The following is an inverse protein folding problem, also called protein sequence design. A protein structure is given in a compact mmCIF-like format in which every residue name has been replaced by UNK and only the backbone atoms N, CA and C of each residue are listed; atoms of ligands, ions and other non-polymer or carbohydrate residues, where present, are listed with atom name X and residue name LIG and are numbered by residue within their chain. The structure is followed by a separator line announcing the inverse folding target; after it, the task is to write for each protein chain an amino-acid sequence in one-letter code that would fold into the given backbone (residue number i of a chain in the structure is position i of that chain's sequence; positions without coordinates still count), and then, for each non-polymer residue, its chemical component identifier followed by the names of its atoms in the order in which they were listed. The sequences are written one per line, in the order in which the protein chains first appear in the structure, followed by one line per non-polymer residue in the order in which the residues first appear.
data_IF_641177794563
#
_entry.id   IF_641177794563
#
_cell.length_a   1.000
_cell.length_b   1.000
_cell.length_c   1.000
_cell.angle_alpha   90.00
_cell.angle_beta   90.00
_cell.angle_gamma   90.00
#
_symmetry.space_group_name_H-M   'P 1'
#
loop_
_entity.id
_entity.type
_entity.pdbx_description
1 polymer ?
#
# COMPACT_ATOMS: atom_id res chain seq x y z
N UNK A 1 6.41 29.68 37.18
CA UNK A 1 5.68 28.52 36.91
C UNK A 1 7.02 27.61 36.41
N UNK A 2 6.99 26.93 36.56
CA UNK A 2 7.99 25.62 36.82
C UNK A 2 8.42 24.65 35.60
N UNK A 3 9.51 24.42 35.04
CA UNK A 3 9.99 23.32 34.03
C UNK A 3 9.93 22.26 34.88
N UNK A 4 9.52 21.34 34.43
CA UNK A 4 10.03 19.96 34.52
C UNK A 4 10.13 19.19 33.51
N UNK A 5 11.65 18.67 33.25
CA UNK A 5 12.26 17.61 32.15
C UNK A 5 11.93 17.09 32.93
N UNK A 6 11.28 15.36 32.18
CA UNK A 6 11.70 13.77 33.10
C UNK A 6 12.31 13.23 32.19
N UNK A 7 13.79 12.61 32.05
CA UNK A 7 14.56 11.65 31.52
C UNK A 7 14.16 10.47 32.35
N UNK A 8 14.10 9.80 31.12
CA UNK A 8 13.45 7.97 31.23
C UNK A 8 14.74 7.64 31.06
N UNK A 9 14.67 6.53 32.27
CA UNK A 9 16.41 5.75 32.27
C UNK A 9 16.22 4.67 31.70
N UNK A 10 17.18 3.58 30.39
CA UNK A 10 17.53 2.87 30.45
C UNK A 10 17.66 1.83 31.14
N UNK A 11 16.82 0.87 31.08
CA UNK A 11 16.83 -0.23 31.92
C UNK A 11 17.44 -1.33 31.12
N UNK A 12 18.77 -1.62 30.63
CA UNK A 12 18.93 -3.49 30.14
C UNK A 12 18.74 -4.42 30.80
N UNK A 13 17.94 -5.25 30.36
CA UNK A 13 18.08 -6.72 31.42
C UNK A 13 19.09 -7.95 30.21
N UNK A 14 19.82 -8.48 30.71
CA UNK A 14 20.82 -9.84 30.30
C UNK A 14 20.38 -10.94 30.66
N UNK A 15 19.40 -11.95 29.81
CA UNK A 15 18.93 -12.63 30.69
C UNK A 15 20.07 -14.23 30.05
N UNK A 16 21.15 -14.83 30.74
CA UNK A 16 21.45 -15.47 30.85
C UNK A 16 20.88 -16.87 31.51
N UNK A 17 20.46 -18.20 30.66
CA UNK A 17 19.65 -19.11 30.97
C UNK A 17 20.85 -20.46 30.89
N UNK A 18 21.68 -21.32 31.55
CA UNK A 18 21.85 -22.39 31.88
C UNK A 18 21.40 -23.42 32.69
N UNK A 19 21.12 -24.70 31.83
CA UNK A 19 21.15 -26.23 32.91
C UNK A 19 19.55 -26.78 32.18
N UNK A 20 19.68 -27.98 32.07
CA UNK A 20 19.98 -29.29 32.72
C UNK A 20 19.76 -30.33 32.19
N UNK A 21 20.83 -31.39 31.53
CA UNK A 21 20.43 -32.61 30.84
C UNK A 21 20.68 -34.08 32.63
N UNK A 22 19.30 -34.84 31.72
CA UNK A 22 18.92 -35.78 32.94
C UNK A 22 18.88 -37.00 31.83
N UNK A 23 19.28 -38.35 32.42
CA UNK A 23 19.26 -39.27 31.48
C UNK A 23 18.63 -40.74 32.07
N UNK A 24 17.78 -41.13 31.33
CA UNK A 24 17.46 -42.31 31.28
C UNK A 24 16.54 -43.11 32.60
N UNK A 25 15.41 -43.91 32.14
CA UNK A 25 15.41 -45.23 32.36
C UNK A 25 13.54 -45.68 32.16
N UNK A 26 13.91 -47.38 30.72
CA UNK A 26 12.90 -48.00 30.70
C UNK A 26 12.20 -48.83 31.35
N UNK A 27 10.81 -48.93 30.91
CA UNK A 27 10.44 -50.56 31.50
C UNK A 27 9.07 -50.62 30.62
N UNK A 28 8.70 -51.20 29.58
CA UNK A 28 7.96 -52.15 29.32
C UNK A 28 6.36 -51.90 30.21
N UNK A 29 4.99 -52.13 28.99
CA UNK A 29 4.07 -52.79 29.08
C UNK A 29 2.75 -52.44 27.56
N UNK A 30 2.29 -53.27 27.10
CA UNK A 30 1.07 -53.24 26.40
C UNK A 30 0.18 -54.39 26.53
N UNK A 31 -0.87 -54.61 26.21
CA UNK A 31 -1.85 -53.97 25.52
C UNK A 31 -3.52 -53.67 25.51
N UNK A 32 -4.52 -53.14 24.99
CA UNK A 32 -5.42 -52.85 24.58
C UNK A 32 -6.89 -52.20 25.11
N UNK A 33 -7.42 -51.47 24.53
CA UNK A 33 -8.57 -50.88 24.81
C UNK A 33 -9.13 -49.51 23.67
N UNK A 34 -9.52 -49.40 22.31
CA UNK A 34 -10.16 -48.58 21.35
C UNK A 34 -11.64 -47.62 21.65
N UNK A 35 -12.24 -47.09 21.17
CA UNK A 35 -11.59 -46.05 20.43
C UNK A 35 -11.87 -44.69 20.73
N UNK A 36 -11.92 -43.60 20.08
CA UNK A 36 -11.90 -42.05 19.87
C UNK A 36 -11.14 -41.45 20.40
N UNK A 37 -10.90 -40.10 19.52
CA UNK A 37 -10.44 -39.10 19.79
C UNK A 37 -9.38 -39.02 18.47
N UNK A 38 -9.69 -38.35 17.58
CA UNK A 38 -8.26 -37.55 16.41
C UNK A 38 -7.63 -37.06 17.39
N UNK A 39 -6.58 -37.67 17.22
CA UNK A 39 -4.86 -37.26 17.60
C UNK A 39 -4.81 -36.26 16.99
N UNK A 40 -4.84 -34.68 17.40
CA UNK A 40 -3.65 -33.63 16.81
C UNK A 40 -2.67 -34.25 16.89
N UNK A 41 -2.52 -33.93 15.84
CA UNK A 41 -0.71 -34.50 15.34
C UNK A 41 -0.32 -33.43 15.92
N UNK A 42 0.57 -33.24 17.00
CA UNK A 42 1.35 -31.79 17.25
C UNK A 42 2.72 -32.13 16.87
N UNK A 43 2.58 -30.58 15.81
CA UNK A 43 3.48 -30.24 14.82
C UNK A 43 4.85 -30.76 15.58
N UNK A 44 5.57 -31.17 14.73
CA UNK A 44 6.91 -31.38 14.64
C UNK A 44 7.62 -30.07 14.68
N UNK A 45 8.71 -29.74 15.47
CA UNK A 45 9.67 -28.30 15.48
C UNK A 45 11.00 -28.80 14.64
N UNK A 46 10.15 -28.93 13.18
CA UNK A 46 11.17 -28.62 11.96
C UNK A 46 10.60 -27.63 11.31
N UNK A 47 11.17 -26.85 11.30
CA UNK A 47 10.62 -25.58 10.60
C UNK A 47 11.44 -25.85 9.40
N UNK A 48 10.83 -25.85 8.26
CA UNK A 48 11.78 -24.88 6.64
C UNK A 48 12.92 -25.00 6.36
N UNK A 49 13.39 -26.81 6.05
CA UNK A 49 14.79 -26.89 5.37
C UNK A 49 14.51 -26.05 4.05
N UNK A 50 13.67 -26.40 3.45
CA UNK A 50 13.96 -25.92 2.24
C UNK A 50 13.13 -24.61 1.60
N UNK A 51 12.49 -23.81 2.62
CA UNK A 51 11.81 -22.74 2.11
C UNK A 51 13.36 -21.69 1.94
N UNK A 52 12.88 -21.16 0.85
CA UNK A 52 13.84 -19.85 0.29
C UNK A 52 13.40 -18.91 -0.92
N UNK A 53 13.78 -17.49 -0.56
CA UNK A 53 12.95 -16.72 -1.50
C UNK A 53 14.12 -15.84 -2.31
N UNK A 54 14.27 -15.43 -3.50
CA UNK A 54 15.22 -14.99 -4.03
C UNK A 54 14.58 -13.47 -4.71
N UNK A 55 15.12 -12.48 -4.48
CA UNK A 55 14.59 -11.04 -5.05
C UNK A 55 15.66 -10.36 -5.31
N UNK A 56 15.41 -9.74 -6.95
CA UNK A 56 16.35 -8.82 -7.56
C UNK A 56 16.11 -7.38 -7.59
N UNK A 57 17.17 -6.52 -7.41
CA UNK A 57 16.55 -4.83 -7.43
C UNK A 57 16.54 -4.79 -8.98
N UNK A 58 15.28 -4.06 -9.08
CA UNK A 58 14.94 -3.58 -10.41
C UNK A 58 14.38 -2.47 -10.31
N UNK A 59 13.99 -1.90 -11.68
CA UNK A 59 13.42 -0.75 -11.83
C UNK A 59 11.83 -1.01 -12.40
N UNK A 60 10.86 -0.82 -11.72
CA UNK A 60 9.46 -0.84 -11.99
C UNK A 60 8.68 0.47 -11.77
N UNK A 61 7.21 0.06 -12.28
CA UNK A 61 6.32 1.04 -12.28
C UNK A 61 5.20 1.38 -10.92
N UNK A 62 6.29 0.86 -9.70
CA UNK A 62 5.54 0.73 -8.61
C UNK A 62 4.52 0.30 -7.87
N UNK A 63 4.17 -0.60 -8.85
CA UNK A 63 2.46 -0.97 -8.59
C UNK A 63 2.87 -2.39 -8.00
N UNK A 64 3.95 -2.98 -8.35
CA UNK A 64 4.37 -4.63 -7.59
C UNK A 64 5.52 -4.22 -7.88
N UNK A 65 6.21 -6.13 -7.62
CA UNK A 65 7.53 -6.44 -7.43
C UNK A 65 7.50 -7.98 -8.17
N UNK A 66 8.55 -7.99 -8.61
CA UNK A 66 9.07 -9.48 -9.26
C UNK A 66 9.27 -10.13 -8.42
N UNK A 67 9.59 -11.42 -8.14
CA UNK A 67 9.87 -12.57 -7.23
C UNK A 67 10.46 -12.95 -8.30
N UNK A 68 11.74 -13.47 -7.93
CA UNK A 68 12.55 -14.54 -9.04
C UNK A 68 12.14 -15.64 -8.78
N UNK A 69 12.35 -16.27 -7.41
CA UNK A 69 12.00 -17.54 -7.32
C UNK A 69 11.14 -17.47 -5.62
N UNK A 70 10.31 -18.36 -5.53
CA UNK A 70 9.57 -18.38 -3.99
C UNK A 70 9.28 -19.90 -3.89
N UNK A 71 10.24 -20.60 -3.08
CA UNK A 71 10.36 -21.80 -2.32
C UNK A 71 9.13 -22.08 -0.91
N UNK A 72 7.86 -22.64 -1.16
CA UNK A 72 6.86 -23.09 0.25
C UNK A 72 6.96 -24.29 -0.07
N UNK A 73 7.25 -24.78 0.94
CA UNK A 73 7.36 -26.31 1.49
C UNK A 73 5.81 -26.98 1.48
N UNK A 74 4.93 -25.87 2.17
CA UNK A 74 3.97 -26.43 2.39
C UNK A 74 2.30 -25.34 1.92
N UNK A 75 3.45 -24.30 0.93
CA UNK A 75 2.13 -23.45 0.23
C UNK A 75 2.00 -22.32 1.08
N UNK A 76 0.99 -21.12 0.94
CA UNK A 76 0.96 -19.56 1.50
C UNK A 76 1.37 -18.34 0.65
N UNK A 77 2.34 -17.84 1.16
CA UNK A 77 2.21 -16.30 0.40
C UNK A 77 3.40 -15.66 0.63
N UNK A 78 3.85 -15.16 0.06
CA UNK A 78 4.54 -14.25 -0.39
C UNK A 78 4.11 -12.65 0.44
N UNK A 79 5.07 -12.12 1.25
CA UNK A 79 4.76 -10.94 2.07
C UNK A 79 6.02 -9.95 1.31
N UNK A 80 5.36 -8.39 1.22
CA UNK A 80 6.25 -8.00 1.11
C UNK A 80 6.30 -6.35 1.97
N UNK A 81 6.95 -6.24 2.64
CA UNK A 81 7.25 -5.03 3.30
C UNK A 81 8.67 -3.86 3.47
N UNK A 82 8.33 -3.10 3.39
CA UNK A 82 8.87 -1.99 3.59
C UNK A 82 10.42 -2.05 4.75
N UNK A 83 11.72 -2.12 4.16
CA UNK A 83 12.57 -2.26 5.23
C UNK A 83 12.65 -1.38 6.42
N UNK A 84 12.70 -1.73 7.55
CA UNK A 84 12.85 -0.78 8.99
C UNK A 84 12.23 -1.43 9.88
N UNK A 85 12.43 -0.85 11.33
CA UNK A 85 12.06 -1.34 12.61
C UNK A 85 10.40 -1.50 12.69
N UNK A 86 9.76 -0.69 11.85
CA UNK A 86 8.29 -0.55 11.77
C UNK A 86 7.93 -0.61 10.61
N UNK A 87 8.81 -1.60 9.56
CA UNK A 87 7.80 -1.49 7.97
C UNK A 87 6.69 -1.83 8.20
N UNK A 88 6.26 -1.15 7.00
CA UNK A 88 4.35 -1.47 6.74
C UNK A 88 4.26 -2.56 5.68
N UNK A 89 3.42 -3.78 5.55
CA UNK A 89 3.54 -4.52 4.72
C UNK A 89 2.20 -3.84 3.59
N UNK A 90 3.32 -3.60 2.13
CA UNK A 90 2.66 -3.35 0.73
C UNK A 90 2.18 -3.91 0.36
N UNK A 91 2.46 -5.41 0.32
CA UNK A 91 1.55 -6.08 -0.34
C UNK A 91 1.65 -7.66 -0.19
N UNK A 92 1.07 -8.48 -0.63
CA UNK A 92 0.85 -9.98 -0.19
C UNK A 92 0.36 -10.50 -1.89
N UNK A 93 1.32 -11.90 -2.23
CA UNK A 93 1.04 -12.67 -2.96
C UNK A 93 -0.59 -13.19 -2.93
N UNK A 94 -1.17 -13.89 -4.36
CA UNK A 94 -1.90 -14.56 -4.17
C UNK A 94 -1.39 -16.04 -3.56
N UNK A 95 -2.61 -16.61 -2.88
CA UNK A 95 -2.33 -18.17 -2.33
C UNK A 95 -0.98 -19.14 -3.19
N UNK A 96 0.08 -19.30 -2.99
CA UNK A 96 0.72 -20.30 -3.97
C UNK A 96 0.85 -21.69 -2.79
N UNK A 97 0.39 -22.27 -3.88
CA UNK A 97 1.09 -24.14 -3.56
C UNK A 97 1.85 -24.54 -3.11
N UNK A 98 2.11 -25.33 -2.48
CA UNK A 98 3.57 -26.33 -2.30
C UNK A 98 4.55 -26.11 -3.75
N UNK A 99 5.44 -26.05 -3.33
CA UNK A 99 7.31 -25.67 -4.39
C UNK A 99 7.38 -24.82 -4.63
N UNK A 100 8.03 -24.42 -5.66
CA UNK A 100 8.78 -23.34 -6.46
C UNK A 100 8.28 -22.58 -7.27
N UNK A 101 8.01 -20.83 -7.20
CA UNK A 101 7.09 -19.88 -7.66
C UNK A 101 8.04 -19.24 -8.64
N UNK A 102 7.76 -18.39 -9.22
CA UNK A 102 8.26 -17.24 -9.88
C UNK A 102 6.76 -16.25 -10.31
N UNK A 103 7.03 -14.86 -10.20
CA UNK A 103 6.11 -14.19 -10.54
C UNK A 103 6.01 -12.78 -9.87
N UNK A 104 5.12 -11.89 -9.30
CA UNK A 104 4.73 -10.96 -9.38
C UNK A 104 3.69 -10.81 -8.01
N UNK A 105 4.20 -10.02 -7.26
CA UNK A 105 3.35 -9.53 -6.10
C UNK A 105 2.97 -8.06 -6.10
N UNK A 106 1.55 -7.70 -6.50
CA UNK A 106 0.90 -6.59 -6.27
C UNK A 106 0.80 -5.65 -4.90
N UNK A 107 1.16 -4.54 -5.16
CA UNK A 107 0.68 -4.02 -3.99
C UNK A 107 -0.49 -3.47 -3.65
N UNK A 108 -1.73 -4.13 -3.18
CA UNK A 108 -2.23 -4.19 -2.80
C UNK A 108 -3.11 -3.47 -1.65
N UNK A 109 -4.66 -3.10 -1.17
CA UNK A 109 -5.02 -2.67 0.46
C UNK A 109 -4.90 -4.30 0.92
N UNK A 110 -4.02 -4.29 1.75
CA UNK A 110 -3.73 -5.43 2.76
C UNK A 110 -4.35 -5.47 3.94
N UNK A 111 -5.34 -5.91 4.01
CA UNK A 111 -6.30 -5.88 5.70
C UNK A 111 -5.25 -6.02 6.39
N UNK A 112 -6.01 -5.03 7.55
CA UNK A 112 -5.00 -4.79 8.75
C UNK A 112 -3.68 -3.77 8.25
N UNK A 113 -3.45 -3.85 7.21
CA UNK A 113 -2.04 -2.77 7.32
C UNK A 113 -2.16 -1.24 7.11
N UNK A 114 -1.24 -0.51 7.72
CA UNK A 114 -1.49 1.02 7.51
C UNK A 114 -0.18 1.32 7.54
N UNK A 115 0.28 2.70 6.26
CA UNK A 115 -0.61 3.09 5.23
C UNK A 115 -1.25 1.43 4.60
N UNK A 116 -1.94 1.29 3.69
CA UNK A 116 -2.71 0.60 2.78
C UNK A 116 -2.23 1.62 1.30
N UNK A 117 -1.59 0.66 0.50
CA UNK A 117 -0.72 1.29 -0.67
C UNK A 117 -0.81 0.37 -1.45
N UNK A 118 -1.50 1.18 -2.70
CA UNK A 118 -1.32 0.38 -3.98
C UNK A 118 -0.17 0.63 -5.37
N UNK A 119 0.54 1.81 -4.38
CA UNK A 119 2.07 1.94 -5.04
C UNK A 119 2.96 2.93 -4.16
N UNK A 120 4.11 2.40 -4.55
CA UNK A 120 5.54 2.80 -3.67
C UNK A 120 5.80 4.16 -4.71
N UNK A 121 5.62 5.19 -3.42
CA UNK A 121 6.10 6.59 -3.29
C UNK A 121 7.41 6.98 -3.79
N UNK A 122 7.93 6.46 -4.01
CA UNK A 122 9.69 6.40 -3.07
C UNK A 122 10.50 5.36 -4.10
N UNK A 123 11.68 5.61 -4.30
CA UNK A 123 12.65 4.33 -4.60
C UNK A 123 12.19 3.81 -2.81
N UNK A 124 12.69 2.54 -3.02
CA UNK A 124 12.77 2.09 -1.67
C UNK A 124 13.25 1.01 -1.24
N UNK A 125 13.85 0.24 -0.40
CA UNK A 125 14.00 -1.27 -0.23
C UNK A 125 12.88 -1.77 0.44
N UNK A 126 12.56 -2.74 -0.13
CA UNK A 126 11.52 -4.13 0.53
C UNK A 126 12.20 -5.31 0.96
N UNK A 127 11.59 -5.91 1.71
CA UNK A 127 12.06 -7.34 2.68
C UNK A 127 10.31 -8.24 2.20
N UNK A 128 10.92 -9.24 1.37
CA UNK A 128 9.94 -10.29 1.40
C UNK A 128 10.59 -11.18 2.29
N UNK A 129 9.15 -11.75 2.82
CA UNK A 129 9.20 -12.84 3.82
C UNK A 129 8.02 -13.87 2.99
N UNK A 130 8.12 -15.30 3.37
CA UNK A 130 7.46 -16.44 3.46
C UNK A 130 6.87 -16.66 4.47
N UNK A 131 5.15 -16.39 4.43
CA UNK A 131 4.03 -16.98 5.11
C UNK A 131 3.50 -18.40 4.77
N UNK A 132 2.91 -18.99 5.64
CA UNK A 132 2.18 -20.00 5.69
C UNK A 132 0.76 -19.78 5.47
N UNK A 133 -0.36 -20.55 4.96
CA UNK A 133 -1.56 -20.65 4.74
C UNK A 133 -2.23 -21.46 6.01
N UNK A 134 -2.19 -21.25 7.26
CA UNK A 134 -2.26 -22.42 8.11
C UNK A 134 -3.75 -22.76 8.32
N UNK A 135 -4.52 -21.99 8.05
CA UNK A 135 -5.82 -22.42 8.62
C UNK A 135 -6.57 -22.78 6.65
N UNK A 136 -6.01 -22.47 5.60
CA UNK A 136 -6.01 -22.92 4.68
C UNK A 136 -7.23 -22.28 3.74
N UNK A 137 -7.69 -20.68 3.94
CA UNK A 137 -8.79 -20.10 3.51
C UNK A 137 -8.31 -19.24 2.34
N UNK A 138 -6.64 -19.35 1.89
CA UNK A 138 -6.22 -18.62 1.02
C UNK A 138 -6.19 -17.23 1.55
N UNK A 139 -6.54 -16.72 2.49
CA UNK A 139 -6.18 -15.15 2.55
C UNK A 139 -5.35 -15.11 3.80
N UNK A 140 -4.70 -13.70 3.60
CA UNK A 140 -3.46 -13.28 4.77
C UNK A 140 -4.11 -12.82 6.07
N UNK A 141 -3.56 -13.55 6.83
CA UNK A 141 -4.34 -13.35 7.99
C UNK A 141 -3.05 -12.69 9.19
N UNK A 142 -1.92 -12.56 8.81
CA UNK A 142 -1.05 -12.42 9.67
C UNK A 142 -0.57 -11.06 10.31
N UNK A 143 -1.48 -10.30 9.43
CA UNK A 143 -1.63 -8.55 10.18
C UNK A 143 -2.74 -8.54 11.60
N UNK A 144 -3.71 -9.52 11.41
CA UNK A 144 -5.06 -9.32 12.16
C UNK A 144 -4.99 -10.40 13.25
N UNK A 145 -4.34 -11.54 12.67
CA UNK A 145 -4.27 -12.75 13.39
C UNK A 145 -3.01 -13.19 13.36
N UNK A 146 -1.55 -12.87 14.36
CA UNK A 146 -0.54 -13.23 13.85
C UNK A 146 -0.14 -14.50 14.09
N UNK A 147 -0.85 -15.46 14.61
CA UNK A 147 -0.61 -16.71 14.85
C UNK A 147 -1.03 -17.25 13.71
N UNK A 148 -1.86 -17.17 12.85
CA UNK A 148 -2.52 -17.75 12.42
C UNK A 148 -1.70 -17.84 10.74
N UNK A 149 -1.17 -17.19 9.85
CA UNK A 149 -0.50 -17.09 9.01
C UNK A 149 0.88 -16.81 9.23
N UNK A 150 1.80 -17.64 10.53
CA UNK A 150 3.46 -17.61 10.33
C UNK A 150 4.25 -17.46 9.58
N UNK A 151 5.38 -16.53 9.67
CA UNK A 151 6.08 -16.99 8.60
C UNK A 151 7.25 -17.99 8.96
N UNK A 152 7.77 -18.60 7.33
CA UNK A 152 8.87 -19.70 7.64
C UNK A 152 9.65 -19.12 8.04
N UNK A 153 10.52 -19.92 8.91
CA UNK A 153 11.63 -19.62 9.56
C UNK A 153 12.84 -20.55 9.59
N UNK A 154 13.90 -19.97 9.37
CA UNK A 154 15.40 -20.96 9.55
C UNK A 154 15.54 -20.38 10.58
N UNK A 155 16.29 -21.37 11.69
CA UNK A 155 16.61 -21.71 12.70
C UNK A 155 16.22 -20.37 13.61
N UNK A 156 14.67 -20.33 13.18
CA UNK A 156 14.28 -19.40 14.35
C UNK A 156 13.92 -17.37 14.12
N UNK A 157 14.84 -17.70 12.65
CA UNK A 157 14.49 -16.29 11.75
C UNK A 157 13.35 -16.32 10.62
N UNK A 158 13.09 -15.63 9.88
CA UNK A 158 12.38 -15.36 9.06
C UNK A 158 12.62 -15.76 7.41
N UNK A 159 12.62 -16.56 7.25
CA UNK A 159 13.29 -16.62 5.63
C UNK A 159 12.58 -15.96 4.44
N UNK A 160 13.72 -15.08 4.56
CA UNK A 160 13.64 -13.49 3.54
C UNK A 160 14.73 -13.08 2.86
N UNK A 161 14.51 -12.41 2.08
CA UNK A 161 15.48 -11.42 1.20
C UNK A 161 14.73 -10.06 0.47
N UNK A 162 15.69 -9.19 0.30
CA UNK A 162 15.79 -7.72 0.14
C UNK A 162 15.94 -7.52 -1.68
N UNK A 163 15.15 -6.37 -1.86
CA UNK A 163 15.47 -6.19 -2.55
C UNK A 163 15.27 -3.84 -2.77
N UNK A 164 15.80 -3.51 -3.56
CA UNK A 164 16.07 -1.98 -3.96
C UNK A 164 15.06 -2.09 -5.00
N UNK A 165 13.77 -1.48 -5.14
CA UNK A 165 13.07 -0.92 -6.17
C UNK A 165 12.97 0.60 -6.32
N UNK A 166 13.54 0.38 -7.20
CA UNK A 166 13.36 1.92 -8.06
C UNK A 166 12.17 2.47 -9.24
N UNK A 167 11.93 3.44 -8.58
CA UNK A 167 10.42 3.97 -9.65
C UNK A 167 10.67 5.20 -9.96
N UNK A 168 10.90 5.06 -11.89
CA UNK A 168 11.04 5.61 -12.68
C UNK A 168 10.54 6.96 -12.06
N UNK A 169 11.88 8.46 -12.79
CA UNK A 169 10.39 9.74 -12.72
C UNK A 169 9.64 9.70 -13.59
N UNK A 170 9.67 8.98 -14.89
CA UNK A 170 8.39 8.82 -15.84
C UNK A 170 6.91 8.28 -15.34
N UNK A 171 7.29 7.23 -14.06
CA UNK A 171 6.00 6.62 -13.09
C UNK A 171 5.83 7.32 -11.73
N UNK A 172 6.74 8.41 -11.60
CA UNK A 172 6.92 9.46 -10.26
C UNK A 172 6.91 10.68 -11.10
N UNK A 173 6.30 11.59 -11.73
CA UNK A 173 6.57 13.15 -11.64
C UNK A 173 6.49 13.62 -10.29
N UNK A 174 7.42 14.72 -10.47
CA UNK A 174 7.87 15.15 -8.90
C UNK A 174 7.12 16.58 -9.10
N UNK A 175 6.81 17.01 -10.24
CA UNK A 175 6.15 18.61 -10.67
C UNK A 175 4.75 18.28 -11.33
N UNK A 176 4.14 19.47 -10.83
CA UNK A 176 2.28 19.28 -11.41
C UNK A 176 2.62 20.07 -12.49
N UNK A 177 1.72 20.05 -13.32
CA UNK A 177 1.51 20.48 -14.99
C UNK A 177 0.30 20.16 -15.11
N UNK A 178 -0.43 20.89 -16.41
CA UNK A 178 -1.27 21.05 -16.28
C UNK A 178 -1.67 21.80 -18.51
N UNK A 179 -2.19 21.39 -19.27
CA UNK A 179 -2.11 21.79 -20.38
C UNK A 179 -3.99 21.79 -20.50
N UNK A 180 -4.25 22.86 -20.92
CA UNK A 180 -6.04 22.86 -21.46
C UNK A 180 -6.30 23.99 -22.16
N UNK A 181 -6.40 23.02 -23.19
CA UNK A 181 -6.44 24.09 -24.39
C UNK A 181 -8.03 24.63 -24.46
N UNK A 182 -8.19 25.62 -25.69
CA UNK A 182 -9.24 25.86 -26.08
C UNK A 182 -10.07 25.09 -27.23
N UNK A 183 -11.36 24.61 -26.91
CA UNK A 183 -11.93 23.77 -27.44
C UNK A 183 -13.36 24.06 -27.91
N UNK A 184 -14.24 22.97 -28.79
CA UNK A 184 -15.41 23.18 -28.64
C UNK A 184 -16.45 21.95 -27.75
N UNK A 185 -17.28 21.90 -27.10
CA UNK A 185 -18.12 20.62 -26.31
C UNK A 185 -19.59 20.86 -26.32
N UNK A 186 -20.04 20.27 -26.28
CA UNK A 186 -21.48 19.83 -25.84
C UNK A 186 -22.07 20.34 -24.78
N UNK A 187 -21.06 21.14 -24.15
CA UNK A 187 -21.25 22.01 -22.91
C UNK A 187 -21.32 21.15 -21.42
N UNK A 188 -21.36 19.86 -21.29
CA UNK A 188 -21.80 19.15 -20.23
C UNK A 188 -20.51 18.84 -19.34
N UNK A 189 -19.51 18.29 -20.58
CA UNK A 189 -17.54 18.30 -20.05
C UNK A 189 -17.14 19.25 -20.61
N UNK A 190 -15.63 18.94 -20.74
CA UNK A 190 -14.53 19.53 -21.08
C UNK A 190 -13.17 18.63 -21.05
N UNK A 191 -12.70 18.69 -22.04
CA UNK A 191 -11.12 17.52 -21.58
C UNK A 191 -10.05 18.43 -21.45
N UNK A 192 -9.07 18.06 -20.72
CA UNK A 192 -7.85 18.48 -20.00
C UNK A 192 -7.03 17.78 -21.07
N UNK A 193 -5.63 18.28 -21.89
CA UNK A 193 -5.28 17.81 -23.15
C UNK A 193 -3.96 16.94 -21.97
N UNK A 194 -3.56 17.58 -21.31
CA UNK A 194 -2.64 16.55 -20.33
C UNK A 194 -2.78 16.93 -18.79
N UNK A 195 -2.63 16.34 -17.84
CA UNK A 195 -2.24 16.75 -16.51
C UNK A 195 -1.30 16.01 -15.75
N UNK A 196 -0.16 16.45 -14.89
CA UNK A 196 0.68 15.37 -14.64
C UNK A 196 0.32 16.03 -12.68
N UNK A 197 0.23 14.90 -12.55
CA UNK A 197 -0.39 14.79 -10.92
C UNK A 197 1.01 14.17 -9.76
N UNK A 198 2.11 14.82 -9.20
CA UNK A 198 3.08 14.17 -8.55
C UNK A 198 2.76 13.23 -7.11
N UNK A 199 1.17 13.52 -6.52
CA UNK A 199 1.18 12.90 -5.48
C UNK A 199 -0.70 12.76 -5.53
N UNK A 200 -1.06 12.42 -6.96
CA UNK A 200 -2.42 12.69 -7.07
C UNK A 200 -2.96 14.08 -6.83
N UNK A 201 -4.57 13.40 -6.90
CA UNK A 201 -5.28 14.38 -6.31
C UNK A 201 -6.22 14.79 -7.94
N UNK A 202 -7.16 15.97 -7.90
CA UNK A 202 -8.00 16.21 -9.00
C UNK A 202 -7.74 17.31 -9.79
N UNK A 203 -8.67 17.51 -10.56
CA UNK A 203 -8.95 18.54 -12.01
C UNK A 203 -10.08 19.67 -11.63
N UNK A 204 -9.86 20.81 -10.94
CA UNK A 204 -10.58 21.37 -10.59
C UNK A 204 -10.92 22.36 -12.07
N UNK A 205 -12.35 22.81 -12.28
CA UNK A 205 -12.85 23.38 -13.54
C UNK A 205 -13.40 24.72 -12.90
N UNK A 206 -12.85 25.76 -13.21
CA UNK A 206 -13.17 27.06 -12.90
C UNK A 206 -13.86 28.20 -14.04
N UNK A 207 -14.75 29.21 -13.49
CA UNK A 207 -14.98 30.00 -14.33
C UNK A 207 -14.26 31.26 -14.59
N UNK A 208 -13.71 32.18 -16.04
CA UNK A 208 -12.99 33.13 -16.07
C UNK A 208 -11.27 32.43 -15.94
N UNK A 209 -10.62 33.83 -15.55
CA UNK A 209 -9.24 33.35 -15.08
C UNK A 209 -9.13 32.78 -13.62
N UNK A 210 -8.34 31.53 -13.67
CA UNK A 210 -8.17 31.23 -11.98
C UNK A 210 -7.74 32.12 -11.40
N UNK A 211 -8.23 32.55 -9.93
CA UNK A 211 -7.87 33.46 -9.29
C UNK A 211 -8.09 32.96 -7.54
N UNK A 212 -6.98 32.64 -6.93
CA UNK A 212 -7.28 32.07 -5.75
C UNK A 212 -7.89 32.52 -4.62
N UNK A 213 -8.24 33.77 -4.85
CA UNK A 213 -9.34 34.44 -4.02
C UNK A 213 -11.01 34.72 -3.94
N UNK A 214 -11.36 34.01 -5.35
CA UNK A 214 -12.71 33.67 -5.33
C UNK A 214 -12.78 32.38 -5.74
N UNK A 215 -11.69 31.26 -5.71
CA UNK A 215 -11.78 30.12 -6.53
C UNK A 215 -12.45 29.09 -6.11
N UNK A 216 -13.45 29.48 -4.76
CA UNK A 216 -14.42 28.54 -4.65
C UNK A 216 -16.13 28.54 -5.35
N UNK A 217 -15.65 29.68 -5.46
CA UNK A 217 -17.43 30.64 -6.31
C UNK A 217 -17.09 30.59 -7.74
N UNK A 218 -15.88 30.25 -8.27
CA UNK A 218 -15.60 30.13 -9.75
C UNK A 218 -15.79 28.44 -10.03
N UNK A 219 -15.37 27.76 -9.14
CA UNK A 219 -15.04 26.41 -9.38
C UNK A 219 -16.75 26.13 -9.70
N UNK A 220 -16.62 25.12 -10.53
CA UNK A 220 -17.92 24.57 -11.82
C UNK A 220 -17.71 23.18 -12.07
N UNK A 221 -16.90 22.23 -11.77
CA UNK A 221 -16.68 20.97 -12.10
C UNK A 221 -15.02 20.38 -11.24
N UNK A 222 -15.31 18.80 -11.10
CA UNK A 222 -14.13 18.28 -11.00
C UNK A 222 -14.13 17.09 -10.97
N UNK A 223 -12.95 16.36 -11.72
CA UNK A 223 -12.13 15.21 -11.85
C UNK A 223 -12.85 14.07 -10.16
N UNK A 224 -13.30 12.84 -10.19
CA UNK A 224 -12.90 11.88 -9.30
C UNK A 224 -11.30 12.07 -8.96
N UNK A 225 -10.82 11.17 -7.92
CA UNK A 225 -9.42 11.06 -7.79
C UNK A 225 -8.61 10.52 -8.65
N UNK A 226 -7.31 11.04 -9.07
CA UNK A 226 -6.39 10.80 -9.69
C UNK A 226 -5.60 10.03 -8.86
N UNK A 227 -4.70 8.85 -9.32
CA UNK A 227 -3.65 8.65 -8.83
C UNK A 227 -2.29 9.46 -9.30
N UNK A 228 -1.61 9.49 -8.68
CA UNK A 228 -0.46 9.98 -8.59
C UNK A 228 0.27 9.55 -9.92
N UNK A 229 0.46 10.30 -11.30
CA UNK A 229 0.82 10.22 -12.23
C UNK A 229 0.92 11.30 -13.68
N UNK A 230 0.67 10.78 -14.97
CA UNK A 230 0.80 12.00 -16.19
C UNK A 230 -0.24 11.00 -17.03
N UNK A 231 -1.81 11.61 -17.16
CA UNK A 231 -2.69 11.97 -17.54
C UNK A 231 -3.07 12.68 -19.52
N UNK A 232 -3.58 11.79 -20.10
CA UNK A 232 -3.89 12.70 -21.05
C UNK A 232 -5.66 12.50 -21.45
N UNK A 233 -5.80 13.70 -21.95
CA UNK A 233 -7.36 13.65 -22.56
C UNK A 233 -8.48 13.44 -21.57
N UNK A 234 -8.29 13.86 -20.13
CA UNK A 234 -9.05 13.58 -18.83
C UNK A 234 -10.45 14.61 -18.89
N UNK A 235 -11.34 14.10 -18.95
CA UNK A 235 -12.37 14.88 -18.97
C UNK A 235 -13.00 14.94 -17.97
N UNK A 236 -13.54 16.46 -17.58
CA UNK A 236 -14.14 17.10 -16.23
C UNK A 236 -15.58 17.57 -16.67
N UNK A 237 -16.23 16.68 -15.75
CA UNK A 237 -17.84 16.77 -16.14
C UNK A 237 -18.04 18.50 -15.41
N UNK A 238 -19.61 19.07 -16.06
CA UNK A 238 -19.62 20.55 -15.63
C UNK A 238 -20.63 19.98 -14.24
N UNK A 239 -20.79 20.41 -13.29
CA UNK A 239 -21.59 20.32 -12.00
C UNK A 239 -21.89 19.32 -11.16
N UNK A 240 -20.42 18.61 -11.20
CA UNK A 240 -20.31 17.43 -10.32
C UNK A 240 -19.36 18.21 -8.96
N UNK A 241 -19.22 19.15 -8.92
CA UNK A 241 -18.74 19.63 -7.80
C UNK A 241 -19.91 19.75 -6.95
N UNK A 242 -19.95 19.04 -5.38
CA UNK A 242 -20.77 19.03 -4.68
C UNK A 242 -20.71 20.97 -3.27
N UNK A 243 -21.94 21.02 -3.51
CA UNK A 243 -22.32 21.99 -3.24
C UNK A 243 -22.46 23.21 -4.32
N UNK A 244 -22.26 23.30 -5.47
CA UNK A 244 -22.27 24.01 -6.60
C UNK A 244 -23.47 23.54 -7.29
N UNK A 245 -24.76 24.58 -7.62
CA UNK A 245 -25.13 24.48 -8.70
C UNK A 245 -24.86 25.05 -9.74
N UNK A 246 -23.98 24.48 -10.81
CA UNK A 246 -23.66 24.67 -12.02
C UNK A 246 -24.49 24.94 -12.79
N UNK A 247 -24.79 24.97 -14.17
CA UNK A 247 -25.56 24.77 -15.28
C UNK A 247 -24.56 24.41 -16.45
N UNK A 248 -24.86 23.70 -17.35
CA UNK A 248 -24.02 23.45 -18.29
C UNK A 248 -23.60 24.71 -19.45
N UNK A 249 -22.46 24.66 -20.30
CA UNK A 249 -21.97 25.84 -20.93
C UNK A 249 -23.14 25.92 -22.50
N UNK A 250 -23.88 26.52 -22.10
CA UNK A 250 -24.74 26.93 -23.46
C UNK A 250 -24.12 28.22 -24.39
N UNK A 251 -22.90 28.92 -23.97
CA UNK A 251 -22.31 29.97 -25.11
C UNK A 251 -20.70 29.71 -24.83
N UNK A 252 -19.90 30.82 -25.74
CA UNK A 252 -18.68 30.75 -25.34
C UNK A 252 -18.41 31.48 -23.89
N UNK A 253 -17.44 31.02 -23.25
CA UNK A 253 -17.22 31.30 -21.77
C UNK A 253 -15.70 30.97 -21.77
N UNK A 254 -14.79 31.78 -21.04
CA UNK A 254 -13.48 31.45 -20.50
C UNK A 254 -13.47 30.15 -19.53
N UNK A 255 -12.88 29.92 -19.10
CA UNK A 255 -12.44 28.55 -18.62
C UNK A 255 -11.18 28.37 -18.09
N UNK A 256 -10.77 28.24 -16.99
CA UNK A 256 -9.52 27.50 -16.38
C UNK A 256 -9.56 26.17 -15.95
N UNK A 257 -8.40 25.67 -16.12
CA UNK A 257 -8.05 24.32 -15.41
C UNK A 257 -7.09 23.99 -14.12
N UNK A 258 -7.16 23.60 -12.75
CA UNK A 258 -6.70 23.72 -12.04
C UNK A 258 -6.06 22.47 -11.49
N UNK A 259 -4.67 21.99 -10.93
CA UNK A 259 -4.68 20.68 -10.35
C UNK A 259 -4.70 21.41 -9.01
N UNK A 260 -5.27 19.91 -8.18
CA UNK A 260 -5.62 20.01 -6.85
C UNK A 260 -5.10 18.94 -5.97
N UNK A 261 -4.45 19.30 -4.86
CA UNK A 261 -4.13 17.91 -4.07
C UNK A 261 -5.13 17.28 -3.43
N UNK A 262 -5.68 15.88 -2.51
CA UNK A 262 -5.52 15.27 -1.71
C UNK A 262 -5.40 15.53 -0.52
N UNK A 263 -5.20 16.61 -0.05
CA UNK A 263 -4.83 17.14 1.34
C UNK A 263 -5.04 16.60 2.30
N UNK A 264 -6.08 15.86 2.89
CA UNK A 264 -6.41 15.18 3.82
C UNK A 264 -6.36 13.47 3.67
N UNK A 265 -6.33 12.89 2.42
CA UNK A 265 -5.74 11.60 2.24
C UNK A 265 -7.40 10.90 2.03
N UNK A 266 -8.35 11.49 1.94
CA UNK A 266 -9.45 10.60 2.18
C UNK A 266 -10.15 10.39 0.76
N UNK A 267 -9.66 10.69 -0.68
CA UNK A 267 -10.05 10.48 -1.92
C UNK A 267 -11.12 11.38 -1.88
N UNK A 268 -11.93 11.99 -1.60
CA UNK A 268 -13.17 13.10 -1.85
C UNK A 268 -12.26 14.54 -2.48
N UNK A 269 -13.21 15.42 -3.53
CA UNK A 269 -13.03 16.72 -3.65
C UNK A 269 -13.65 17.59 -3.06
N UNK A 270 -12.98 17.88 -1.75
CA UNK A 270 -13.70 18.89 -1.08
C UNK A 270 -13.19 20.27 -1.25
N UNK A 271 -12.69 21.03 -1.76
CA UNK A 271 -12.23 22.28 -1.90
C UNK A 271 -13.03 23.02 -1.62
N UNK A 272 -14.90 23.48 -2.21
CA UNK A 272 -15.66 24.34 -2.42
C UNK A 272 -16.52 23.89 -1.06
N UNK A 273 -16.71 22.57 -0.73
CA UNK A 273 -17.07 22.49 0.90
C UNK A 273 -16.64 22.78 1.81
N UNK A 274 -15.30 22.58 2.10
CA UNK A 274 -14.56 23.19 2.80
C UNK A 274 -13.83 24.99 3.21
N UNK A 275 -14.50 25.16 2.27
CA UNK A 275 -14.17 27.07 1.85
C UNK A 275 -12.75 26.86 1.53
N UNK A 276 -11.95 26.07 0.69
CA UNK A 276 -10.75 25.94 0.61
C UNK A 276 -9.78 25.74 1.52
N UNK A 277 -9.92 24.94 2.26
CA UNK A 277 -9.10 24.46 3.90
C UNK A 277 -8.85 22.71 3.41
N UNK A 278 -9.22 22.40 2.51
CA UNK A 278 -8.71 21.02 1.91
C UNK A 278 -8.96 20.87 0.79
N UNK A 279 -7.71 20.13 0.02
CA UNK A 279 -7.77 20.01 -1.24
C UNK A 279 -7.10 21.12 -2.16
N UNK A 280 -5.91 21.52 -1.35
CA UNK A 280 -5.56 23.03 -2.08
C UNK A 280 -4.98 23.24 -3.30
N UNK A 281 -4.66 23.80 -4.09
CA UNK A 281 -3.89 24.09 -5.40
C UNK A 281 -2.67 23.30 -5.48
N UNK A 282 -2.22 22.92 -6.50
CA UNK A 282 -0.74 22.48 -6.58
C UNK A 282 -0.32 23.92 -6.73
N UNK A 283 0.41 24.81 -5.79
CA UNK A 283 1.62 25.65 -6.27
C UNK A 283 2.41 25.32 -7.29
N UNK A 284 3.01 25.97 -8.02
CA UNK A 284 4.38 26.31 -8.75
C UNK A 284 5.34 26.33 -7.76
N UNK A 285 6.53 25.23 -7.47
CA UNK A 285 7.28 25.73 -6.89
C UNK A 285 8.80 26.33 -7.45
#
# INVERSE_FOLDING_TARGET
MTSIRRHSALLFAVLAATALAVTTAAAGGVPVGSPGGAAFQADAPNASTNASITLANQTRDGRSVSVASATLPDGGFVVLEEAGPNGSVVGVSLPLGPGTHEGRVTLRDVPGATPNVTRLAANTTLVATLHRDSDGDGRFDGLVAPDTDGAYTANGTPVADRARVTVPPTERPTTAAIAFANQTTNGTAVTVDSITLPDGGYVGLHRGSYNASNATSSAIGATDYLEPSSYGNVTVAVGTVPGVNATALNRTVRLSAVAYTDSDGDLRFQYVPSNGSEDEPYVEG
#
